data_IF_373347624208
#
_entry.id   IF_373347624208
#
_cell.length_a   1.000
_cell.length_b   1.000
_cell.length_c   1.000
_cell.angle_alpha   90.00
_cell.angle_beta   90.00
_cell.angle_gamma   90.00
#
_symmetry.space_group_name_H-M   'P 1'
#
loop_
_entity.id
_entity.type
_entity.pdbx_description
1 polymer ?
#
# COMPACT_ATOMS: atom_id res chain seq x y z
N UNK A 1 -19.27 -3.67 -19.91
CA UNK A 1 -19.19 -2.25 -18.92
C UNK A 1 -20.22 -1.53 -18.64
N UNK A 2 -20.47 -0.84 -17.77
CA UNK A 2 -21.46 0.08 -17.43
C UNK A 2 -20.89 1.32 -18.14
N UNK A 3 -21.82 2.02 -19.77
CA UNK A 3 -21.62 3.15 -20.51
C UNK A 3 -21.27 4.09 -19.01
N UNK A 4 -20.45 4.53 -19.09
CA UNK A 4 -20.11 5.98 -18.87
C UNK A 4 -20.18 7.10 -19.27
N UNK A 5 -20.60 8.10 -19.13
CA UNK A 5 -20.70 9.26 -20.06
C UNK A 5 -19.58 10.50 -19.48
N UNK A 6 -18.59 10.27 -19.28
CA UNK A 6 -17.29 10.73 -18.68
C UNK A 6 -16.12 10.27 -18.91
N UNK A 7 -14.91 11.37 -19.03
CA UNK A 7 -13.68 10.51 -19.29
C UNK A 7 -12.65 10.33 -17.75
N UNK A 8 -13.45 9.95 -16.83
CA UNK A 8 -13.05 9.67 -15.66
C UNK A 8 -12.69 8.09 -15.26
N UNK A 9 -11.58 7.75 -14.74
CA UNK A 9 -11.74 6.64 -14.36
C UNK A 9 -12.01 5.73 -12.85
N UNK A 10 -12.89 5.07 -13.22
CA UNK A 10 -13.31 4.32 -12.07
C UNK A 10 -12.37 3.48 -11.59
N UNK A 11 -11.60 3.36 -10.51
CA UNK A 11 -10.85 2.71 -10.33
C UNK A 11 -11.31 1.02 -9.69
N UNK A 12 -10.66 -0.12 -9.70
CA UNK A 12 -11.70 -0.93 -8.95
C UNK A 12 -11.05 -1.39 -7.86
N UNK A 13 -12.15 -2.06 -6.85
CA UNK A 13 -11.81 -1.86 -5.38
C UNK A 13 -10.57 -2.66 -5.59
N UNK A 14 -9.69 -1.71 -4.31
CA UNK A 14 -7.90 -2.62 -4.21
C UNK A 14 -7.68 -2.80 -2.70
N UNK A 15 -7.18 -3.57 -2.28
CA UNK A 15 -6.67 -3.76 -1.56
C UNK A 15 -5.32 -3.24 -0.50
N UNK A 16 -4.98 -2.86 -1.51
CA UNK A 16 -3.81 -1.58 -0.96
C UNK A 16 -3.52 -0.65 0.00
N UNK A 17 -4.66 -0.51 0.13
CA UNK A 17 -5.18 1.13 1.17
C UNK A 17 -5.22 0.19 2.34
N UNK A 18 -5.87 -0.78 2.74
CA UNK A 18 -5.79 -1.49 4.20
C UNK A 18 -4.57 -1.81 4.33
N UNK A 19 -3.92 -3.08 3.50
CA UNK A 19 -2.32 -3.06 3.77
C UNK A 19 -1.57 -2.37 3.75
N UNK A 20 -1.59 -0.79 3.78
CA UNK A 20 -0.88 0.18 3.24
C UNK A 20 -1.12 0.78 5.31
N UNK A 21 -2.71 0.61 4.97
CA UNK A 21 -2.96 1.36 6.78
C UNK A 21 -2.26 0.55 7.92
N UNK A 22 -2.42 -0.65 7.23
CA UNK A 22 -1.54 -1.72 8.59
C UNK A 22 -0.16 -1.76 8.40
N UNK A 23 0.58 -1.83 7.45
CA UNK A 23 2.25 -1.25 7.65
C UNK A 23 2.37 -0.19 7.70
N UNK A 24 1.89 1.17 7.91
CA UNK A 24 1.97 2.45 8.77
C UNK A 24 1.72 1.85 10.26
N UNK A 25 0.33 1.32 10.80
CA UNK A 25 0.54 1.01 11.76
C UNK A 25 1.88 -0.34 12.54
N UNK A 26 2.40 -0.98 11.80
CA UNK A 26 3.31 -1.30 12.15
C UNK A 26 4.78 -0.87 12.40
N UNK A 27 4.75 -0.11 11.15
CA UNK A 27 6.08 0.97 11.20
C UNK A 27 6.42 1.47 12.66
N UNK A 28 5.04 2.32 12.81
CA UNK A 28 5.02 3.15 13.85
C UNK A 28 5.31 2.59 15.09
N UNK A 29 4.26 1.77 15.53
CA UNK A 29 4.59 0.53 16.41
C UNK A 29 6.14 -0.19 16.86
N UNK A 30 6.68 -0.49 15.64
CA UNK A 30 7.83 -1.07 15.68
C UNK A 30 8.74 0.07 15.83
N UNK A 31 8.80 1.20 15.50
CA UNK A 31 9.75 2.48 16.01
C UNK A 31 9.70 2.81 17.33
N UNK A 32 8.29 2.38 18.02
CA UNK A 32 8.20 2.91 19.46
C UNK A 32 9.40 1.34 20.32
N UNK A 33 9.17 0.28 19.44
CA UNK A 33 9.36 -0.94 19.87
C UNK A 33 11.13 -0.89 19.85
N UNK A 34 11.62 -0.47 18.66
CA UNK A 34 12.75 -0.22 18.55
C UNK A 34 13.80 0.88 19.67
N UNK A 35 13.12 2.26 19.77
CA UNK A 35 13.47 3.09 20.95
C UNK A 35 12.83 2.25 22.31
N UNK A 36 12.22 1.82 22.92
CA UNK A 36 11.83 2.13 24.15
C UNK A 36 12.28 -0.12 24.76
N UNK A 37 12.47 -1.08 23.82
CA UNK A 37 13.10 -2.46 24.30
C UNK A 37 14.12 -2.49 23.39
N UNK A 38 14.76 -1.72 22.74
CA UNK A 38 15.86 -2.18 21.56
C UNK A 38 15.45 -3.52 20.56
N UNK A 39 14.42 -3.51 20.04
CA UNK A 39 13.96 -4.44 19.23
C UNK A 39 13.28 -4.08 18.37
N UNK A 40 14.05 -4.34 16.54
CA UNK A 40 13.77 -3.65 15.54
C UNK A 40 13.12 -4.50 15.02
N UNK A 41 12.84 -6.03 14.99
CA UNK A 41 12.04 -7.19 14.49
C UNK A 41 10.62 -6.35 13.90
N UNK A 42 9.71 -5.75 14.54
CA UNK A 42 8.54 -4.93 14.17
C UNK A 42 8.48 -3.90 13.13
N UNK A 43 9.82 -3.52 13.24
CA UNK A 43 9.88 -2.32 12.46
C UNK A 43 10.51 -2.83 11.13
N UNK A 44 11.77 -3.65 11.22
CA UNK A 44 11.49 -4.45 10.06
C UNK A 44 10.45 -4.90 9.18
N UNK A 45 9.41 -5.36 9.69
CA UNK A 45 8.42 -6.07 9.43
C UNK A 45 7.57 -4.81 8.26
N UNK A 46 7.50 -3.89 9.13
CA UNK A 46 6.80 -2.83 8.54
C UNK A 46 6.97 -2.23 7.61
N UNK A 47 8.42 -1.78 7.52
CA UNK A 47 9.27 -1.20 6.37
C UNK A 47 9.15 -2.37 5.00
N UNK A 48 9.23 -3.63 5.22
CA UNK A 48 9.09 -4.64 4.16
C UNK A 48 7.73 -4.68 3.62
N UNK A 49 6.57 -4.45 4.79
CA UNK A 49 5.19 -4.67 4.00
C UNK A 49 5.27 -3.24 3.45
N UNK A 50 5.73 -2.02 3.95
CA UNK A 50 5.25 -0.75 2.99
C UNK A 50 6.09 -0.36 1.86
N UNK A 51 7.07 -1.07 1.60
CA UNK A 51 7.37 -1.57 0.36
C UNK A 51 7.02 -2.50 -0.53
N UNK A 52 6.90 -3.38 -0.27
CA UNK A 52 5.69 -4.39 -0.85
C UNK A 52 4.20 -3.16 -1.13
N UNK A 53 3.62 -3.18 -0.42
CA UNK A 53 2.19 -2.33 -0.95
C UNK A 53 2.52 -1.25 -1.92
N UNK A 54 4.01 -0.16 -1.70
CA UNK A 54 4.13 0.80 -2.62
C UNK A 54 4.51 0.16 -4.10
N UNK A 55 4.92 -0.84 -4.35
CA UNK A 55 5.37 -1.64 -5.32
C UNK A 55 4.13 -2.18 -5.57
N UNK A 56 3.55 -3.37 -4.98
CA UNK A 56 2.19 -3.51 -6.00
C UNK A 56 0.88 -2.75 -6.13
N UNK A 57 1.06 -1.65 -5.57
CA UNK A 57 0.32 -0.42 -5.38
C UNK A 57 0.94 0.34 -6.95
N UNK A 58 1.53 0.51 -6.99
CA UNK A 58 2.44 1.33 -8.56
C UNK A 58 2.47 0.60 -9.55
N UNK A 59 2.12 -0.40 -9.50
CA UNK A 59 2.66 -1.60 -10.53
C UNK A 59 0.71 -1.60 -11.27
N UNK A 60 -0.10 -1.70 -10.47
CA UNK A 60 -1.65 -1.58 -10.63
C UNK A 60 -1.99 -0.56 -11.05
N UNK A 61 -1.28 0.68 -10.82
CA UNK A 61 -1.70 2.11 -11.87
C UNK A 61 -1.11 2.09 -13.14
N UNK A 62 0.54 1.06 -12.94
CA UNK A 62 1.03 1.42 -14.59
C UNK A 62 -0.09 0.22 -15.34
N UNK A 63 -0.69 -0.82 -14.65
CA UNK A 63 -1.04 -1.53 -15.56
C UNK A 63 -2.83 -0.81 -15.61
N UNK A 64 -3.00 -0.20 -14.84
CA UNK A 64 -4.60 0.76 -15.44
C UNK A 64 -4.10 1.49 -16.46
N UNK A 65 -3.34 2.50 -16.33
CA UNK A 65 -2.59 3.20 -17.20
C UNK A 65 -2.34 2.90 -18.55
N UNK A 66 -2.00 1.90 -18.66
CA UNK A 66 -0.98 1.55 -19.97
C UNK A 66 -2.06 0.78 -20.43
N UNK A 67 -2.63 -0.13 -20.12
CA UNK A 67 -3.15 -1.53 -20.63
C UNK A 67 -4.87 -1.27 -20.49
N UNK A 68 -5.36 -0.75 -19.68
CA UNK A 68 -6.70 -0.33 -19.35
C UNK A 68 -7.43 0.21 -20.03
N UNK A 69 -7.26 1.45 -20.03
CA UNK A 69 -7.66 2.78 -20.46
C UNK A 69 -8.54 3.67 -19.82
#
# INVERSE_FOLDING_TARGET
MAHQAHSYHMVDPSPWPIFGAAAAFLTTSGLTMWFHYNSPNLLIIGLLSTLLVMFQWWRDVVRESTFQG
#
